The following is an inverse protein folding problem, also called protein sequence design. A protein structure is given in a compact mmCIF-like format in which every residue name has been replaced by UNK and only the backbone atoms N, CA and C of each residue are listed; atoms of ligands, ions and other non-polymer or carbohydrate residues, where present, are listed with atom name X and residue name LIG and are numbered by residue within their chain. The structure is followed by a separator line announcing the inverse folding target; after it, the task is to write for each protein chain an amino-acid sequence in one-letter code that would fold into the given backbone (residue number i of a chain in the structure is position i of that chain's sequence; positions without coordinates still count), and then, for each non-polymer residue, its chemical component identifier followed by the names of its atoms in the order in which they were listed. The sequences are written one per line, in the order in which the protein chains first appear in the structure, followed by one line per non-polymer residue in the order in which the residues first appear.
data_IF_644185783565
#
_entry.id   IF_644185783565
#
_cell.length_a   1.000
_cell.length_b   1.000
_cell.length_c   1.000
_cell.angle_alpha   90.00
_cell.angle_beta   90.00
_cell.angle_gamma   90.00
#
_symmetry.space_group_name_H-M   'P 1'
#
loop_
_entity.id
_entity.type
_entity.pdbx_description
1 polymer ?
#
# COMPACT_ATOMS: atom_id res chain seq x y z
N UNK A 1 -2.35 -24.84 18.23
CA UNK A 1 -1.20 -25.42 17.51
C UNK A 1 -0.36 -24.05 17.84
N UNK A 2 0.97 -24.65 18.10
CA UNK A 2 1.84 -23.54 18.58
C UNK A 2 2.56 -23.41 17.70
N UNK A 3 2.84 -21.47 18.15
CA UNK A 3 3.26 -20.36 16.86
C UNK A 3 4.84 -20.53 16.62
N UNK A 4 5.80 -21.10 17.91
CA UNK A 4 6.89 -21.57 17.64
C UNK A 4 7.23 -22.37 16.20
N UNK A 5 6.49 -23.04 15.51
CA UNK A 5 6.28 -23.99 14.25
C UNK A 5 6.64 -22.92 13.26
N UNK A 6 6.04 -21.87 12.99
CA UNK A 6 6.57 -20.79 12.53
C UNK A 6 8.21 -20.05 12.22
N UNK A 7 8.71 -20.60 13.29
CA UNK A 7 10.14 -20.71 13.51
C UNK A 7 11.11 -21.73 12.88
N UNK A 8 10.49 -22.95 12.55
CA UNK A 8 10.84 -24.18 12.10
C UNK A 8 11.25 -23.65 10.43
N UNK A 9 12.32 -23.55 10.18
CA UNK A 9 12.93 -23.11 8.46
C UNK A 9 13.30 -24.33 8.07
N UNK A 10 13.18 -25.53 8.26
CA UNK A 10 13.16 -26.94 7.59
C UNK A 10 11.95 -27.20 6.71
N UNK A 11 10.76 -26.84 6.95
CA UNK A 11 9.37 -27.37 6.52
C UNK A 11 8.90 -26.47 5.66
N UNK A 12 8.46 -26.88 4.03
CA UNK A 12 7.48 -25.84 3.68
C UNK A 12 6.54 -24.92 4.06
N UNK A 13 6.35 -23.62 3.82
CA UNK A 13 5.67 -22.76 4.30
C UNK A 13 3.72 -23.23 4.14
N UNK A 14 3.13 -23.98 5.51
CA UNK A 14 1.97 -24.82 4.91
C UNK A 14 0.79 -23.37 4.75
N UNK A 15 0.23 -23.66 3.90
CA UNK A 15 -0.65 -22.98 3.85
C UNK A 15 -1.89 -22.68 4.28
N UNK A 16 -2.36 -24.07 5.00
CA UNK A 16 -3.06 -24.34 6.59
C UNK A 16 -2.37 -23.31 7.61
N UNK A 17 -1.59 -23.05 7.75
CA UNK A 17 -0.80 -22.36 8.63
C UNK A 17 -1.05 -20.89 8.28
N UNK A 18 -0.91 -20.75 7.25
CA UNK A 18 -0.79 -18.78 7.17
C UNK A 18 -2.32 -18.91 6.78
N UNK A 19 -3.08 -19.81 6.56
CA UNK A 19 -5.12 -19.09 6.87
C UNK A 19 -5.61 -19.50 8.33
N UNK A 20 -4.66 -20.40 8.90
CA UNK A 20 -5.04 -20.54 10.66
C UNK A 20 -4.38 -19.14 11.46
N UNK A 21 -3.03 -18.94 10.44
CA UNK A 21 -2.32 -17.08 11.53
C UNK A 21 -3.29 -16.10 11.01
N UNK A 22 -4.04 -15.95 9.35
CA UNK A 22 -5.21 -15.16 9.35
C UNK A 22 -6.61 -15.44 10.15
N UNK A 23 -7.09 -16.28 10.63
CA UNK A 23 -7.93 -17.10 11.35
C UNK A 23 -8.03 -16.08 12.73
N UNK A 24 -6.35 -16.48 13.01
CA UNK A 24 -6.11 -15.68 14.87
C UNK A 24 -5.85 -14.31 14.60
N UNK A 25 -5.92 -13.45 13.34
CA UNK A 25 -6.33 -12.23 13.28
C UNK A 25 -7.06 -11.76 13.72
N UNK A 26 -8.55 -12.72 14.27
CA UNK A 26 -9.91 -11.72 14.67
C UNK A 26 -9.55 -11.93 15.73
N UNK A 27 -8.52 -12.32 16.92
CA UNK A 27 -8.32 -12.55 18.19
C UNK A 27 -7.47 -11.57 18.77
N UNK A 28 -7.39 -11.63 19.69
CA UNK A 28 -6.77 -10.77 20.87
C UNK A 28 -4.90 -11.21 20.91
N UNK A 29 -4.34 -10.82 19.91
CA UNK A 29 -2.97 -11.23 20.07
C UNK A 29 -2.06 -12.46 19.14
N UNK A 30 -1.33 -11.34 18.14
CA UNK A 30 -0.02 -11.95 17.81
C UNK A 30 0.49 -13.01 16.37
N UNK A 31 -0.64 -13.18 15.73
CA UNK A 31 -0.04 -13.47 14.19
C UNK A 31 0.58 -12.49 13.75
N UNK A 32 0.21 -11.55 13.45
CA UNK A 32 0.72 -10.14 12.53
C UNK A 32 1.77 -9.65 13.47
N UNK A 33 2.13 -9.73 14.61
CA UNK A 33 3.21 -9.03 14.84
C UNK A 33 4.35 -9.94 14.46
N UNK A 34 4.18 -11.50 14.34
CA UNK A 34 5.01 -12.30 14.28
C UNK A 34 5.54 -12.42 13.14
N UNK A 35 4.21 -12.51 12.24
CA UNK A 35 4.75 -12.21 10.55
C UNK A 35 5.57 -10.91 9.90
N UNK A 36 4.99 -9.81 11.08
CA UNK A 36 6.05 -8.06 10.85
C UNK A 36 7.39 -8.41 11.23
N UNK A 37 7.32 -9.45 12.66
CA UNK A 37 8.58 -9.43 13.14
C UNK A 37 9.84 -10.09 12.29
N UNK A 38 9.09 -11.34 11.72
CA UNK A 38 9.31 -12.00 10.19
C UNK A 38 10.09 -11.36 9.42
N UNK A 39 9.13 -10.42 8.79
CA UNK A 39 9.32 -9.28 7.48
C UNK A 39 10.85 -8.43 8.08
N UNK A 40 10.77 -8.16 8.94
CA UNK A 40 11.64 -6.64 9.46
C UNK A 40 12.64 -7.38 9.79
N UNK A 41 13.16 -8.76 10.89
CA UNK A 41 14.04 -8.99 11.33
C UNK A 41 15.23 -10.24 10.44
N UNK A 42 14.40 -11.16 9.66
CA UNK A 42 14.45 -12.29 9.57
C UNK A 42 14.07 -12.45 7.58
N UNK A 43 13.63 -11.36 7.28
CA UNK A 43 13.19 -11.77 5.41
C UNK A 43 14.06 -12.09 4.53
N UNK A 44 15.73 -11.58 4.71
CA UNK A 44 17.20 -11.75 4.10
C UNK A 44 17.14 -12.75 4.52
N UNK A 45 17.19 -13.69 5.26
CA UNK A 45 17.35 -15.61 5.31
C UNK A 45 16.52 -16.36 5.04
N UNK A 46 15.10 -16.08 4.40
CA UNK A 46 14.23 -16.61 3.75
C UNK A 46 14.85 -16.98 2.68
N UNK A 47 14.37 -18.75 2.09
CA UNK A 47 14.79 -18.88 0.41
C UNK A 47 13.97 -18.26 -0.20
N UNK A 48 14.53 -18.08 -1.24
CA UNK A 48 13.81 -17.38 -2.38
C UNK A 48 12.17 -17.55 -2.49
N UNK A 49 11.76 -18.83 -2.56
CA UNK A 49 10.93 -19.59 -3.31
C UNK A 49 9.81 -19.46 -2.17
N UNK A 50 10.07 -19.41 -0.55
CA UNK A 50 9.00 -19.27 0.49
C UNK A 50 8.97 -17.36 0.16
N UNK A 51 9.11 -16.49 0.41
CA UNK A 51 9.19 -15.10 0.00
C UNK A 51 8.55 -14.84 -0.98
N UNK A 52 8.51 -15.43 -2.21
CA UNK A 52 7.64 -15.49 -3.27
C UNK A 52 6.37 -16.43 -3.07
N UNK A 53 6.42 -17.33 -1.71
CA UNK A 53 4.54 -17.64 -1.52
C UNK A 53 3.94 -16.76 -1.20
N UNK A 54 4.87 -15.97 0.24
CA UNK A 54 4.69 -15.27 0.71
C UNK A 54 3.79 -14.04 0.37
N UNK A 55 4.74 -13.44 -0.55
CA UNK A 55 4.38 -12.48 -1.92
C UNK A 55 3.52 -12.29 -2.68
N UNK A 56 2.80 -13.84 -3.29
CA UNK A 56 1.59 -14.57 -3.38
C UNK A 56 0.73 -14.57 -2.90
N UNK A 57 1.04 -14.75 -1.70
CA UNK A 57 -0.48 -15.07 -1.03
C UNK A 57 -0.97 -13.82 -0.03
N UNK A 58 -0.18 -12.71 0.06
CA UNK A 58 -0.51 -12.15 0.68
C UNK A 58 -1.26 -10.89 -0.51
N UNK A 59 -0.50 -11.11 -1.93
CA UNK A 59 -1.57 -10.26 -2.63
C UNK A 59 -2.57 -10.89 -2.99
N UNK A 60 -3.13 -12.43 -2.99
CA UNK A 60 -4.08 -13.09 -3.32
C UNK A 60 -5.28 -12.65 -2.09
N UNK A 61 -4.55 -12.94 -0.34
CA UNK A 61 -5.69 -11.92 0.39
C UNK A 61 -6.52 -10.72 -0.03
N UNK A 62 -5.12 -9.81 -0.46
CA UNK A 62 -5.86 -8.64 -0.45
C UNK A 62 -6.97 -8.60 -1.69
N UNK A 63 -5.96 -8.62 -3.18
CA UNK A 63 -7.34 -8.57 -3.89
C UNK A 63 -8.32 -9.56 -3.26
N UNK A 64 -8.28 -10.35 -2.62
CA UNK A 64 -9.73 -11.09 -2.73
C UNK A 64 -11.05 -10.45 -1.66
N UNK A 65 -10.40 -9.61 -0.31
CA UNK A 65 -10.97 -8.80 0.30
C UNK A 65 -11.34 -7.39 -0.04
N UNK A 66 -10.71 -7.12 -1.32
CA UNK A 66 -11.08 -5.94 -2.22
C UNK A 66 -11.80 -5.78 -3.22
N UNK A 67 -11.95 -7.38 -3.42
CA UNK A 67 -12.31 -7.19 -5.14
C UNK A 67 -13.83 -6.92 -4.48
N UNK A 68 -14.73 -7.29 -3.36
CA UNK A 68 -16.31 -6.87 -3.33
C UNK A 68 -16.49 -6.02 -2.00
N UNK A 69 -17.46 -4.78 -2.46
CA UNK A 69 -17.28 -3.79 -1.78
C UNK A 69 -17.87 -4.11 -0.64
N UNK A 70 -19.13 -4.68 -0.02
CA UNK A 70 -19.70 -5.32 0.99
C UNK A 70 -18.01 -5.85 2.04
N UNK A 71 -17.69 -6.80 1.15
CA UNK A 71 -16.18 -7.22 2.14
C UNK A 71 -15.29 -6.44 2.07
N UNK A 72 -15.02 -5.58 1.56
CA UNK A 72 -13.74 -4.57 1.54
C UNK A 72 -14.16 -3.45 2.85
N UNK A 73 -15.62 -3.16 2.69
CA UNK A 73 -15.91 -2.40 3.85
C UNK A 73 -16.04 -2.95 5.61
N UNK A 74 -16.78 -4.18 5.44
CA UNK A 74 -16.77 -5.12 6.84
C UNK A 74 -15.41 -5.26 7.43
N UNK A 75 -13.99 -6.13 5.94
CA UNK A 75 -13.18 -6.60 6.66
C UNK A 75 -11.95 -5.19 6.81
N UNK A 76 -12.48 -3.55 6.54
CA UNK A 76 -11.50 -3.11 6.39
C UNK A 76 -10.68 -2.56 7.33
N UNK A 77 -10.69 -3.19 8.54
CA UNK A 77 -9.37 -3.04 9.66
C UNK A 77 -8.54 -4.19 9.13
N UNK A 78 -8.97 -5.35 9.29
CA UNK A 78 -8.34 -6.12 8.50
C UNK A 78 -7.34 -5.92 7.00
N UNK A 79 -8.11 -5.45 6.44
CA UNK A 79 -7.32 -5.06 4.81
C UNK A 79 -6.20 -3.86 5.12
N UNK A 80 -6.54 -2.88 5.69
CA UNK A 80 -5.55 -2.21 6.28
C UNK A 80 -4.03 -2.80 7.15
N UNK A 81 -4.44 -3.90 7.68
CA UNK A 81 -3.12 -4.91 8.35
C UNK A 81 -2.41 -5.41 7.02
N UNK A 82 -3.21 -6.19 6.32
CA UNK A 82 -2.82 -6.94 5.05
C UNK A 82 -1.83 -5.30 4.17
N UNK A 83 -1.90 -4.17 4.00
CA UNK A 83 -1.73 -3.12 3.19
C UNK A 83 -0.12 -3.24 4.33
N UNK A 84 -0.43 -2.78 5.60
CA UNK A 84 0.89 -2.60 6.09
C UNK A 84 1.83 -3.53 6.02
N UNK A 85 1.67 -4.65 6.17
CA UNK A 85 2.49 -6.09 6.07
C UNK A 85 3.27 -6.20 5.05
N UNK A 86 2.25 -5.71 3.74
CA UNK A 86 2.93 -5.54 1.95
C UNK A 86 3.98 -4.32 1.87
N UNK A 87 3.34 -3.31 2.45
CA UNK A 87 4.69 -2.19 2.57
C UNK A 87 5.80 -2.64 3.32
N UNK A 88 5.65 -3.28 4.41
CA UNK A 88 7.29 -3.39 4.99
C UNK A 88 7.82 -4.49 3.92
N UNK A 89 7.10 -5.34 3.09
CA UNK A 89 8.12 -6.41 2.40
C UNK A 89 8.82 -5.41 1.00
N UNK A 90 7.74 -4.49 0.60
CA UNK A 90 7.98 -3.64 -0.20
C UNK A 90 9.22 -3.05 0.42
N UNK A 91 9.48 -2.78 1.60
CA UNK A 91 10.95 -1.63 1.93
C UNK A 91 12.25 -2.80 1.73
N UNK A 92 11.77 -3.75 1.38
CA UNK A 92 12.84 -4.95 1.31
C UNK A 92 13.06 -5.28 -0.05
N UNK A 93 11.97 -5.72 -0.61
CA UNK A 93 12.18 -6.10 -2.12
C UNK A 93 12.22 -5.26 -3.27
N UNK A 94 11.13 -4.16 -3.10
CA UNK A 94 10.65 -3.26 -4.42
C UNK A 94 12.42 -2.49 -3.70
N UNK A 95 12.91 -1.76 -5.11
CA UNK A 95 12.19 -1.63 -6.08
C UNK A 95 13.19 -2.69 -7.07
N UNK A 96 14.26 -3.36 -6.84
CA UNK A 96 15.29 -4.55 -7.08
C UNK A 96 14.52 -5.74 -7.11
N UNK A 97 14.01 -6.68 -6.60
CA UNK A 97 13.30 -7.72 -6.66
C UNK A 97 11.93 -7.98 -7.04
N UNK A 98 11.22 -7.00 -6.83
CA UNK A 98 10.06 -6.50 -7.18
C UNK A 98 9.80 -5.56 -8.47
N UNK A 99 10.09 -5.21 -9.64
CA UNK A 99 10.53 -4.45 -10.13
C UNK A 99 8.69 -3.66 -10.99
N UNK A 100 8.46 -4.70 -11.12
CA UNK A 100 6.81 -4.64 -11.30
C UNK A 100 5.79 -4.14 -10.74
N UNK A 101 5.99 -4.08 -9.30
CA UNK A 101 4.76 -3.89 -8.42
C UNK A 101 3.94 -2.40 -8.73
N UNK A 102 4.81 -1.49 -9.15
CA UNK A 102 4.24 -0.46 -8.86
C UNK A 102 3.33 -0.47 -10.23
N UNK A 103 3.63 -0.77 -11.58
CA UNK A 103 2.87 -0.86 -12.55
C UNK A 103 1.71 -1.83 -12.89
N UNK A 104 1.74 -2.91 -11.84
CA UNK A 104 0.98 -4.21 -11.60
C UNK A 104 -0.18 -3.90 -10.67
N UNK A 105 0.22 -2.95 -9.47
CA UNK A 105 -0.81 -2.32 -8.91
C UNK A 105 -1.91 -1.34 -9.28
N UNK A 106 -0.90 -0.76 -10.74
CA UNK A 106 -1.54 0.25 -11.29
C UNK A 106 -2.66 -0.28 -11.96
N UNK A 107 -1.85 -1.22 -13.06
CA UNK A 107 -2.84 -1.83 -13.88
C UNK A 107 -4.45 -2.66 -13.04
N UNK A 108 -4.25 -3.45 -12.04
CA UNK A 108 -4.98 -3.93 -11.19
C UNK A 108 -5.97 -2.82 -11.02
N UNK A 109 -6.32 -1.66 -10.34
CA UNK A 109 -6.33 -0.59 -9.61
C UNK A 109 -7.50 -0.22 -10.76
N UNK A 110 -7.43 -0.64 -12.62
CA UNK A 110 -8.21 0.06 -13.12
C UNK A 110 -9.27 -0.70 -13.39
N UNK A 111 -9.54 -2.01 -12.97
CA UNK A 111 -10.40 -3.47 -13.30
C UNK A 111 -11.71 -3.23 -12.05
N UNK A 112 -11.49 -2.39 -10.99
CA UNK A 112 -12.45 -2.57 -9.89
C UNK A 112 -12.26 -0.74 -8.63
N UNK A 113 -13.25 -0.38 -8.64
CA UNK A 113 -12.85 0.75 -8.13
C UNK A 113 -12.85 0.50 -6.68
N UNK A 114 -12.95 -0.44 -5.86
CA UNK A 114 -12.61 -1.03 -4.58
C UNK A 114 -11.62 -1.35 -4.52
N UNK A 115 -11.00 -2.30 -5.17
CA UNK A 115 -9.10 -2.63 -6.12
C UNK A 115 -8.43 -0.78 -5.62
N UNK A 116 -8.96 -0.19 -6.54
CA UNK A 116 -8.33 1.59 -7.26
C UNK A 116 -8.20 1.95 -5.47
N UNK A 117 -9.35 2.07 -4.76
CA UNK A 117 -9.44 2.57 -3.73
C UNK A 117 -8.13 1.68 -2.26
N UNK A 118 -8.51 0.09 -2.48
CA UNK A 118 -7.16 -0.37 -1.62
C UNK A 118 -5.80 0.03 -2.35
N UNK A 119 -5.59 0.31 -3.27
CA UNK A 119 -4.10 0.92 -3.92
C UNK A 119 -3.47 2.39 -3.91
N UNK A 120 -4.70 3.50 -3.14
CA UNK A 120 -4.55 4.56 -3.00
C UNK A 120 -4.31 4.10 -1.76
N UNK A 121 -4.90 3.50 -0.87
CA UNK A 121 -3.97 3.01 0.83
C UNK A 121 -2.70 3.05 0.87
N UNK A 122 -2.34 1.86 -0.08
CA UNK A 122 -1.08 0.64 -0.33
C UNK A 122 0.15 2.56 -0.71
N UNK A 123 -0.51 3.07 -1.78
CA UNK A 123 0.65 4.34 -1.98
C UNK A 123 0.92 5.17 -1.15
N UNK A 124 -0.07 5.63 -0.56
CA UNK A 124 -0.27 6.20 0.86
C UNK A 124 0.64 5.65 2.09
N UNK A 125 0.63 4.81 2.78
CA UNK A 125 1.83 3.78 3.47
C UNK A 125 2.99 3.86 2.63
N UNK A 126 2.93 3.46 1.85
CA UNK A 126 4.20 3.65 0.68
C UNK A 126 4.74 4.72 0.52
N UNK A 127 4.48 6.06 0.52
CA UNK A 127 5.18 7.31 0.70
C UNK A 127 5.53 7.49 2.45
N UNK A 128 4.56 7.26 3.27
CA UNK A 128 4.70 7.74 4.11
C UNK A 128 6.13 6.86 5.09
N UNK A 129 5.88 5.50 4.70
CA UNK A 129 7.07 4.67 5.06
C UNK A 129 8.45 5.27 4.44
N UNK A 130 8.86 5.56 3.48
CA UNK A 130 9.99 5.66 2.70
C UNK A 130 10.23 7.62 2.79
N UNK A 131 9.21 8.46 3.39
CA UNK A 131 9.57 10.04 3.45
C UNK A 131 9.51 10.03 4.79
N UNK A 132 8.34 9.76 5.13
CA UNK A 132 8.19 10.28 7.25
C UNK A 132 9.00 8.90 7.99
N UNK A 133 8.73 7.98 7.66
CA UNK A 133 9.74 7.03 8.91
C UNK A 133 10.57 6.51 8.82
N UNK A 134 11.14 6.76 7.43
CA UNK A 134 12.28 6.49 6.88
C UNK A 134 13.46 6.14 7.91
N UNK A 135 13.39 7.61 8.72
CA UNK A 135 14.62 8.21 9.84
C UNK A 135 14.53 6.67 10.80
N UNK A 136 13.27 5.91 10.79
CA UNK A 136 13.45 4.97 12.23
C UNK A 136 13.87 3.64 11.65
N UNK A 137 13.79 3.06 10.87
CA UNK A 137 14.22 1.60 10.67
C UNK A 137 15.34 1.45 9.01
N UNK A 138 15.53 2.63 8.14
CA UNK A 138 15.95 2.07 6.92
C UNK A 138 17.26 2.88 7.23
N UNK A 139 18.17 1.84 6.81
CA UNK A 139 19.80 2.56 6.38
C UNK A 139 19.90 3.88 5.46
N UNK A 140 20.27 4.90 5.25
CA UNK A 140 20.44 5.97 4.64
C UNK A 140 20.59 5.57 2.82
N UNK A 141 21.59 4.78 2.95
CA UNK A 141 21.48 4.26 1.47
C UNK A 141 20.29 3.30 0.78
N UNK A 142 19.47 2.64 1.77
CA UNK A 142 18.06 2.31 1.38
C UNK A 142 16.92 3.37 1.14
N UNK A 143 16.91 3.99 2.30
CA UNK A 143 15.89 5.39 1.97
C UNK A 143 16.39 6.21 0.57
N UNK A 144 17.55 6.35 0.18
CA UNK A 144 18.15 7.11 -0.56
C UNK A 144 17.45 6.27 -2.09
N UNK A 145 17.48 4.64 -1.96
CA UNK A 145 17.23 4.13 -3.47
C UNK A 145 15.63 3.97 -3.53
N UNK A 146 14.81 3.83 -2.40
CA UNK A 146 13.73 4.02 -1.91
C UNK A 146 12.87 5.48 -2.84
N UNK A 147 13.35 6.25 -2.67
CA UNK A 147 12.89 7.70 -2.54
C UNK A 147 13.20 7.67 -4.07
N UNK A 148 14.44 7.43 -5.03
CA UNK A 148 14.92 7.53 -6.35
C UNK A 148 13.96 6.94 -6.74
N UNK A 149 13.44 5.76 -6.58
CA UNK A 149 12.68 4.76 -7.59
C UNK A 149 11.07 5.38 -7.38
N UNK A 150 10.70 6.02 -6.52
CA UNK A 150 9.54 6.00 -5.91
C UNK A 150 9.06 7.64 -6.70
N UNK A 151 10.05 8.46 -6.72
CA UNK A 151 10.05 9.70 -7.65
C UNK A 151 10.17 9.15 -9.26
N UNK A 152 10.46 8.29 -9.67
CA UNK A 152 10.66 7.41 -11.18
C UNK A 152 9.58 7.12 -11.11
N UNK A 153 8.73 6.23 -10.36
CA UNK A 153 7.79 5.63 -10.51
C UNK A 153 6.12 6.71 -10.79
N UNK A 154 6.67 8.01 -9.72
CA UNK A 154 5.11 8.50 -9.40
C UNK A 154 4.86 9.13 -10.63
N UNK A 155 4.91 8.91 -11.83
CA UNK A 155 4.36 9.23 -13.14
C UNK A 155 2.90 8.60 -13.48
N UNK A 156 3.05 7.21 -12.63
CA UNK A 156 2.24 6.30 -12.95
C UNK A 156 0.97 6.55 -12.15
N UNK A 157 1.23 6.64 -10.71
CA UNK A 157 0.99 7.14 -9.45
C UNK A 157 0.18 8.10 -10.05
N UNK A 158 0.43 9.19 -10.23
CA UNK A 158 -0.15 10.73 -10.70
C UNK A 158 -1.17 10.50 -11.73
N UNK A 159 -0.80 9.78 -12.66
CA UNK A 159 -2.02 9.22 -13.74
C UNK A 159 -2.76 8.54 -13.69
N UNK A 160 -3.07 7.61 -12.50
CA UNK A 160 -3.89 6.68 -11.91
C UNK A 160 -5.06 7.35 -10.79
N UNK A 161 -4.34 8.42 -10.03
CA UNK A 161 -4.93 9.41 -9.32
C UNK A 161 -5.92 10.67 -9.98
N UNK A 162 -4.99 11.23 -10.85
CA UNK A 162 -6.01 12.17 -12.40
C UNK A 162 -6.92 11.22 -12.91
N UNK A 163 -6.83 9.81 -13.28
CA UNK A 163 -7.81 8.65 -13.86
C UNK A 163 -8.81 8.86 -13.25
N UNK A 164 -8.56 8.78 -11.30
CA UNK A 164 -10.12 8.57 -10.46
C UNK A 164 -10.42 9.74 -10.46
N UNK A 165 -10.22 11.30 -10.32
CA UNK A 165 -10.88 12.29 -10.18
C UNK A 165 -11.51 12.59 -11.21
N UNK A 166 -11.02 11.83 -12.36
CA UNK A 166 -11.85 12.34 -13.88
C UNK A 166 -12.98 11.26 -14.03
N UNK A 167 -12.84 9.61 -13.33
CA UNK A 167 -13.96 9.03 -13.88
C UNK A 167 -14.39 8.17 -13.03
N UNK A 168 -14.67 8.54 -11.45
CA UNK A 168 -15.50 8.16 -10.14
C UNK A 168 -16.12 9.18 -9.81
N UNK A 169 -17.56 8.60 -9.13
CA UNK A 169 -17.87 9.60 -8.43
C UNK A 169 -18.17 8.71 -6.71
N UNK A 170 -17.38 7.53 -6.69
CA UNK A 170 -17.34 7.55 -5.24
C UNK A 170 -16.65 7.93 -3.79
N UNK A 171 -17.25 8.71 -3.24
CA UNK A 171 -17.30 9.59 -2.05
C UNK A 171 -15.68 8.88 -1.72
N UNK A 172 -15.40 7.78 -1.46
CA UNK A 172 -14.77 6.80 -0.42
C UNK A 172 -13.22 6.58 -1.21
N UNK A 173 -13.64 6.67 -2.65
CA UNK A 173 -12.32 6.29 -3.71
C UNK A 173 -11.63 7.87 -3.76
N UNK A 174 -12.36 9.30 -3.96
CA UNK A 174 -11.81 10.09 -4.67
C UNK A 174 -11.91 10.72 -2.68
N UNK A 175 -11.60 10.58 -1.81
CA UNK A 175 -10.89 10.73 -0.46
C UNK A 175 -9.90 9.76 -0.48
N UNK A 176 -9.77 8.53 -0.18
CA UNK A 176 -8.50 7.80 -0.42
C UNK A 176 -7.75 8.64 -1.46
N UNK A 177 -7.99 9.12 -2.86
CA UNK A 177 -6.94 9.45 -3.41
C UNK A 177 -6.67 10.63 -3.24
N UNK A 178 -7.57 11.85 -2.83
CA UNK A 178 -6.69 12.54 -2.07
C UNK A 178 -5.90 12.82 -0.85
N UNK A 179 -6.12 11.84 -0.06
CA UNK A 179 -5.43 11.47 1.36
C UNK A 179 -4.30 11.03 0.69
N UNK A 180 -3.97 10.16 -0.22
CA UNK A 180 -2.54 9.69 -1.04
C UNK A 180 -2.39 11.19 -1.63
N UNK A 181 -2.77 11.71 -2.24
CA UNK A 181 -1.78 13.09 -3.13
C UNK A 181 -1.66 13.99 -1.84
N UNK A 182 -2.15 14.11 -0.91
CA UNK A 182 -1.42 15.18 0.30
C UNK A 182 -0.25 14.79 0.92
N UNK A 183 0.26 13.52 0.79
CA UNK A 183 1.13 13.13 1.22
C UNK A 183 2.44 13.02 0.08
N UNK A 184 2.22 12.43 -1.15
CA UNK A 184 3.30 12.96 -2.28
C UNK A 184 3.12 14.30 -2.92
N UNK A 185 2.24 15.17 -2.67
CA UNK A 185 2.88 16.82 -2.89
C UNK A 185 3.39 17.26 -1.83
N UNK A 186 4.10 17.01 -0.72
CA UNK A 186 4.94 17.13 -0.36
C UNK A 186 6.57 17.05 -0.35
N UNK A 187 6.64 16.70 -1.55
CA UNK A 187 7.92 16.17 -2.12
C UNK A 187 7.57 15.61 -3.31
N UNK A 188 6.77 15.93 -4.35
CA UNK A 188 6.58 15.57 -5.80
C UNK A 188 7.41 16.69 -6.50
N UNK A 189 7.69 16.70 -7.64
CA UNK A 189 8.08 17.73 -8.48
C UNK A 189 7.32 18.72 -9.13
N UNK A 190 7.23 19.79 -8.67
CA UNK A 190 5.70 21.10 -9.04
C UNK A 190 5.40 20.89 -10.35
N UNK A 191 6.32 20.18 -11.40
CA UNK A 191 5.30 20.12 -12.99
C UNK A 191 4.23 19.45 -12.95
N UNK A 192 3.81 17.94 -12.19
CA UNK A 192 3.20 17.61 -11.62
C UNK A 192 1.50 17.92 -11.40
N UNK A 193 1.68 19.32 -10.35
CA UNK A 193 0.79 19.93 -9.91
C UNK A 193 0.70 21.13 -11.14
N UNK A 194 1.27 21.84 -11.81
CA UNK A 194 0.89 22.87 -12.45
C UNK A 194 0.50 22.12 -14.05
N UNK A 195 1.53 21.45 -14.68
CA UNK A 195 1.19 20.76 -15.81
C UNK A 195 0.33 20.05 -15.86
N UNK A 196 -0.32 19.32 -14.75
CA UNK A 196 -1.67 19.29 -15.15
C UNK A 196 -2.96 19.30 -14.81
N UNK A 197 -3.95 18.76 -14.68
CA UNK A 197 -5.25 19.39 -14.46
C UNK A 197 -5.67 18.94 -12.74
N UNK A 198 -4.87 18.53 -11.99
CA UNK A 198 -4.80 18.39 -10.46
C UNK A 198 -5.51 19.72 -10.18
N UNK A 199 -5.16 20.48 -10.44
CA UNK A 199 -5.04 21.62 -9.22
C UNK A 199 -6.76 22.13 -9.46
N UNK A 200 -6.56 21.98 -10.73
CA UNK A 200 -8.56 22.38 -11.38
C UNK A 200 -9.41 21.20 -10.47
N UNK A 201 -9.09 20.00 -10.59
CA UNK A 201 -9.48 19.24 -9.93
C UNK A 201 -10.00 19.21 -8.28
N UNK A 202 -8.70 19.89 -7.73
CA UNK A 202 -8.93 20.19 -6.31
C UNK A 202 -9.69 21.58 -6.10
N UNK A 203 -9.63 22.45 -6.48
CA UNK A 203 -10.24 23.49 -7.15
C UNK A 203 -11.54 23.23 -6.97
N UNK A 204 -12.35 22.06 -7.75
CA UNK A 204 -13.75 21.55 -7.82
C UNK A 204 -13.97 21.40 -6.76
N UNK A 205 -13.64 20.32 -5.73
CA UNK A 205 -13.51 19.47 -4.48
C UNK A 205 -13.58 20.17 -3.35
N UNK A 206 -12.78 21.64 -3.37
CA UNK A 206 -13.00 22.15 -2.30
C UNK A 206 -14.06 22.92 -1.53
N UNK A 207 -14.88 23.06 -2.69
CA UNK A 207 -16.56 24.00 -1.93
C UNK A 207 -17.48 22.56 -1.53
N UNK A 208 -17.11 21.39 -1.95
CA UNK A 208 -17.57 20.44 -1.38
C UNK A 208 -17.19 19.67 -0.02
N UNK A 209 -18.69 19.99 0.79
CA UNK A 209 -18.22 19.26 2.29
C UNK A 209 -17.58 17.92 2.43
N UNK A 210 -17.93 17.08 1.56
CA UNK A 210 -17.52 15.70 2.04
C UNK A 210 -15.82 15.85 1.44
N UNK A 211 -15.24 16.68 0.78
CA UNK A 211 -14.02 16.65 0.10
C UNK A 211 -12.99 17.66 0.78
N UNK A 212 -13.77 18.75 1.58
CA UNK A 212 -13.39 20.54 1.83
C UNK A 212 -11.70 19.95 2.46
N UNK A 213 -11.91 19.17 3.67
CA UNK A 213 -10.86 19.47 4.59
C UNK A 213 -9.23 18.63 3.77
N UNK A 214 -9.44 17.76 2.77
CA UNK A 214 -8.51 16.92 2.38
C UNK A 214 -7.89 17.39 1.17
N UNK A 215 -9.16 18.72 0.10
CA UNK A 215 -8.71 19.05 -0.71
C UNK A 215 -7.67 20.53 -0.21
N UNK A 216 -8.55 21.19 0.41
CA UNK A 216 -7.61 22.08 1.22
C UNK A 216 -6.72 21.63 1.79
N UNK A 217 -5.91 20.43 2.45
CA UNK A 217 -4.88 20.24 3.10
C UNK A 217 -4.35 19.87 1.34
N UNK A 218 -4.57 18.97 0.95
CA UNK A 218 -3.90 19.13 -0.47
C UNK A 218 -3.67 20.83 -1.47
N UNK A 219 -4.30 21.42 -1.60
CA UNK A 219 -3.90 22.90 -1.86
C UNK A 219 -2.80 23.44 -0.73
N UNK A 220 -2.53 23.28 0.28
CA UNK A 220 -1.61 23.92 1.49
C UNK A 220 -0.36 23.60 1.62
N UNK A 221 0.02 21.77 1.21
CA UNK A 221 1.19 21.32 0.68
C UNK A 221 1.72 21.69 -0.33
#
# INVERSE_FOLDING_TARGET
MNPAQLLDFNVPLDVPLLEATVDLMYGAGTPEQILESVIRYKWGALPLEQREGIKTFLSNLIIRYSSDEATFRREATFVNKLNVILVQILKHDWPVRWKTFIPDIVSASRTSETLCENSMRIFKLLSEEVFEFSRLDLTQAKTKELKVNLNSEFGLIHELCVFVLCNTRKPDLIRSTLDTLSVYLTWVPLGYIFESNLLHFLLQLFPQPAFRNVALQCLTE
#
